data_IF_470534724609
#
_entry.id   IF_470534724609
#
_cell.length_a   1.000
_cell.length_b   1.000
_cell.length_c   1.000
_cell.angle_alpha   90.00
_cell.angle_beta   90.00
_cell.angle_gamma   90.00
#
_symmetry.space_group_name_H-M   'P 1'
#
loop_
_entity.id
_entity.type
_entity.pdbx_description
1 polymer ?
#
# COMPACT_ATOMS: atom_id res chain seq x y z
N UNK A 1 41.41 -1.87 9.66
CA UNK A 1 41.04 -3.28 10.19
C UNK A 1 39.94 -3.08 11.09
N UNK A 2 38.60 -2.48 10.54
CA UNK A 2 37.42 -2.20 11.64
C UNK A 2 37.00 -3.06 11.10
N UNK A 3 36.62 -4.70 12.34
CA UNK A 3 36.04 -5.84 12.01
C UNK A 3 34.00 -4.93 12.14
N UNK A 4 33.89 -5.57 11.30
CA UNK A 4 31.97 -5.21 10.66
C UNK A 4 31.69 -6.48 11.81
N UNK A 5 30.86 -5.56 12.83
CA UNK A 5 30.00 -6.72 13.90
C UNK A 5 28.58 -7.27 12.64
N UNK A 6 29.11 -8.07 12.52
CA UNK A 6 27.82 -9.27 12.00
C UNK A 6 26.87 -9.18 12.76
N UNK A 7 25.35 -9.11 13.17
CA UNK A 7 24.33 -9.41 14.11
C UNK A 7 24.14 -10.76 14.07
N UNK A 8 24.37 -11.64 15.08
CA UNK A 8 24.21 -12.88 15.46
C UNK A 8 21.86 -13.05 15.67
N UNK A 9 21.92 -14.22 15.09
CA UNK A 9 20.60 -14.99 15.35
C UNK A 9 19.82 -14.44 16.56
N UNK A 10 20.83 -13.99 17.81
CA UNK A 10 20.42 -13.57 19.11
C UNK A 10 19.85 -12.74 19.22
N UNK A 11 20.16 -11.48 18.32
CA UNK A 11 20.15 -10.16 18.10
C UNK A 11 18.58 -10.02 18.09
N UNK A 12 18.05 -10.79 17.09
CA UNK A 12 16.16 -10.59 17.22
C UNK A 12 15.59 -11.33 17.95
N UNK A 13 16.25 -12.09 18.78
CA UNK A 13 15.06 -12.11 19.99
C UNK A 13 14.56 -11.36 21.03
N UNK A 14 15.25 -10.21 21.20
CA UNK A 14 14.77 -9.32 21.56
C UNK A 14 13.83 -8.04 21.32
N UNK A 15 13.11 -8.03 20.56
CA UNK A 15 12.42 -6.73 20.18
C UNK A 15 12.03 -5.71 20.73
N UNK A 16 13.05 -4.38 20.67
CA UNK A 16 12.45 -2.88 21.59
C UNK A 16 11.13 -2.71 21.74
N UNK A 17 10.60 -2.84 22.79
CA UNK A 17 9.74 -2.91 23.15
C UNK A 17 9.58 -1.09 23.64
N UNK A 18 9.40 -0.45 22.17
CA UNK A 18 9.55 0.90 21.98
C UNK A 18 7.77 1.46 22.43
N UNK A 19 7.42 2.29 23.29
CA UNK A 19 6.04 2.97 24.00
C UNK A 19 5.43 3.48 22.64
N UNK A 20 3.95 3.26 22.48
CA UNK A 20 3.51 4.55 21.18
C UNK A 20 4.26 5.79 21.21
N UNK A 21 4.44 6.65 22.85
CA UNK A 21 4.70 8.28 22.09
C UNK A 21 6.26 7.78 21.90
N UNK A 22 7.39 6.90 22.04
CA UNK A 22 8.49 6.83 21.64
C UNK A 22 8.66 5.88 19.95
N UNK A 23 7.45 5.22 19.49
CA UNK A 23 7.69 5.19 18.19
C UNK A 23 7.54 6.29 17.37
N UNK A 24 5.89 7.45 17.84
CA UNK A 24 5.89 8.42 17.38
C UNK A 24 6.71 9.46 17.24
N UNK A 25 7.38 9.77 18.43
CA UNK A 25 8.88 10.62 18.89
C UNK A 25 10.02 10.42 17.52
N UNK A 26 10.20 9.16 17.06
CA UNK A 26 11.37 8.37 16.83
C UNK A 26 11.22 8.78 15.22
N UNK A 27 9.58 8.07 14.53
CA UNK A 27 9.03 8.66 13.62
C UNK A 27 9.54 10.07 12.89
N UNK A 28 9.28 11.01 13.62
CA UNK A 28 8.69 12.51 13.89
C UNK A 28 10.41 13.28 13.47
N UNK A 29 11.06 12.26 14.50
CA UNK A 29 12.38 13.00 14.47
C UNK A 29 13.47 12.28 13.12
N UNK A 30 13.27 11.26 12.61
CA UNK A 30 13.77 10.68 11.56
C UNK A 30 13.69 11.71 10.33
N UNK A 31 12.27 11.91 10.24
CA UNK A 31 11.91 13.33 9.20
C UNK A 31 13.17 14.43 9.21
N UNK A 32 13.25 14.87 10.44
CA UNK A 32 13.84 16.18 10.36
C UNK A 32 15.53 15.74 10.33
N UNK A 33 15.94 14.77 10.46
CA UNK A 33 17.49 14.16 9.83
C UNK A 33 17.63 13.52 8.83
N UNK A 34 17.41 14.71 7.62
CA UNK A 34 18.01 13.87 5.97
C UNK A 34 19.24 15.21 6.47
N UNK A 35 20.51 14.88 6.87
CA UNK A 35 21.45 15.53 6.70
C UNK A 35 22.07 15.46 5.36
N UNK A 36 22.73 16.24 5.07
CA UNK A 36 23.25 16.98 3.57
C UNK A 36 24.52 15.63 3.93
N UNK A 37 24.34 13.95 3.30
CA UNK A 37 25.59 13.61 2.52
C UNK A 37 24.98 13.60 0.60
N UNK A 38 26.47 14.14 0.64
CA UNK A 38 26.83 14.17 -0.87
C UNK A 38 25.69 13.51 -1.90
N UNK A 39 25.30 14.09 -2.90
CA UNK A 39 24.53 14.14 -4.09
C UNK A 39 25.32 13.19 -4.83
N UNK A 40 25.68 12.32 -5.35
CA UNK A 40 25.80 11.47 -6.51
C UNK A 40 25.29 12.47 -7.07
N UNK A 41 26.07 12.61 -8.31
CA UNK A 41 25.02 13.68 -9.55
C UNK A 41 24.45 12.80 -10.55
N UNK A 42 22.78 12.96 -10.30
CA UNK A 42 21.58 12.86 -10.76
C UNK A 42 21.27 13.75 -11.40
N UNK A 43 20.75 13.76 -13.05
CA UNK A 43 20.66 14.97 -14.16
C UNK A 43 19.54 15.30 -14.31
N UNK A 44 18.85 15.92 -12.46
CA UNK A 44 18.22 16.31 -12.22
C UNK A 44 16.75 16.41 -13.27
N UNK A 45 16.65 15.39 -13.70
CA UNK A 45 15.00 14.80 -14.07
C UNK A 45 14.63 13.61 -13.31
N UNK A 46 15.75 12.35 -13.03
CA UNK A 46 15.13 10.60 -12.72
C UNK A 46 14.91 11.79 -11.19
N UNK A 47 15.26 12.20 -10.19
CA UNK A 47 15.47 12.37 -8.86
C UNK A 47 14.10 12.69 -7.74
N UNK A 48 12.88 13.24 -8.44
CA UNK A 48 11.85 13.67 -7.64
C UNK A 48 11.28 13.18 -8.47
N UNK A 49 10.08 12.05 -7.35
CA UNK A 49 9.51 10.77 -7.16
C UNK A 49 8.25 12.09 -6.88
N UNK A 50 6.72 11.27 -7.74
CA UNK A 50 5.55 12.19 -7.51
C UNK A 50 4.46 10.72 -7.55
N UNK A 51 3.74 10.39 -6.54
CA UNK A 51 2.53 9.48 -6.62
C UNK A 51 1.39 9.83 -6.01
N UNK A 52 0.04 9.34 -6.40
CA UNK A 52 -1.01 9.81 -5.33
C UNK A 52 -1.15 8.65 -4.39
N UNK A 53 -1.91 8.99 -3.09
CA UNK A 53 -2.03 7.46 -1.99
C UNK A 53 -3.33 8.24 -1.65
N UNK A 54 -4.48 6.95 -2.08
CA UNK A 54 -5.23 7.05 -2.01
C UNK A 54 -5.80 5.67 -0.68
N UNK A 55 -7.12 6.02 0.03
CA UNK A 55 -7.76 4.49 0.69
C UNK A 55 -8.83 4.60 1.05
N UNK A 56 -9.75 3.72 1.18
CA UNK A 56 -10.89 3.43 1.58
C UNK A 56 -11.90 3.90 1.19
N UNK A 57 -11.58 3.93 -0.53
CA UNK A 57 -12.88 4.04 -1.30
C UNK A 57 -14.04 3.25 -1.45
N UNK A 58 -13.96 2.27 -0.53
CA UNK A 58 -15.51 1.37 -0.35
C UNK A 58 -16.43 1.42 -1.47
N UNK A 59 -15.54 1.00 -2.64
CA UNK A 59 -16.93 0.63 -3.35
C UNK A 59 -18.07 -0.56 -2.56
N UNK A 60 -19.53 0.21 -2.83
CA UNK A 60 -20.34 -0.52 -2.36
C UNK A 60 -21.78 -0.38 -3.71
N UNK A 61 -22.10 -1.70 -3.68
CA UNK A 61 -23.35 -2.00 -3.87
C UNK A 61 -24.81 -1.93 -3.27
N UNK A 62 -25.92 -1.69 -4.28
CA UNK A 62 -27.00 -1.28 -3.80
C UNK A 62 -27.74 -3.01 -3.35
N UNK A 63 -27.95 -2.91 -2.19
CA UNK A 63 -28.49 -4.32 -1.00
C UNK A 63 -29.28 -4.62 -1.90
N UNK A 64 -30.66 -3.58 -2.36
CA UNK A 64 -31.70 -4.32 -2.65
C UNK A 64 -31.88 -4.66 -4.09
N UNK A 65 -30.40 -3.88 -4.74
CA UNK A 65 -30.18 -4.15 -6.27
C UNK A 65 -28.44 -4.58 -6.61
N UNK A 66 -28.13 -5.64 -5.85
CA UNK A 66 -26.99 -6.14 -5.50
C UNK A 66 -25.91 -6.40 -6.62
N UNK A 67 -26.63 -6.56 -7.85
CA UNK A 67 -25.72 -6.17 -9.57
C UNK A 67 -25.52 -4.50 -9.75
N UNK A 68 -25.99 -4.00 -8.88
CA UNK A 68 -25.30 -2.73 -9.30
C UNK A 68 -24.44 -1.82 -8.02
N UNK A 69 -23.88 -0.46 -8.50
CA UNK A 69 -23.28 -0.37 -7.53
C UNK A 69 -23.89 1.27 -6.52
N UNK A 70 -23.94 1.23 -5.22
CA UNK A 70 -25.00 2.46 -4.72
C UNK A 70 -24.79 3.90 -5.42
N UNK A 71 -25.77 4.51 -5.90
CA UNK A 71 -25.84 5.75 -6.55
C UNK A 71 -24.77 6.80 -5.96
N UNK A 72 -24.70 6.89 -4.40
CA UNK A 72 -23.85 7.56 -3.78
C UNK A 72 -22.47 7.50 -4.13
N UNK A 73 -21.59 5.63 -3.73
CA UNK A 73 -20.78 5.07 -4.02
C UNK A 73 -20.46 5.66 -5.62
N UNK A 74 -20.82 5.41 -6.05
CA UNK A 74 -20.73 5.82 -7.84
C UNK A 74 -20.11 7.00 -7.80
N UNK A 75 -21.19 8.18 -7.41
CA UNK A 75 -20.84 9.43 -7.21
C UNK A 75 -19.57 9.99 -6.91
N UNK A 76 -19.06 9.58 -5.71
CA UNK A 76 -17.87 9.40 -4.46
C UNK A 76 -16.92 8.96 -5.53
N UNK A 77 -16.53 7.75 -6.20
CA UNK A 77 -15.58 6.86 -6.84
C UNK A 77 -15.32 7.29 -7.96
N UNK A 78 -16.41 7.56 -8.27
CA UNK A 78 -16.08 8.27 -10.14
C UNK A 78 -15.63 9.79 -9.94
N UNK A 79 -15.74 10.62 -8.97
CA UNK A 79 -15.31 12.20 -8.75
C UNK A 79 -14.04 12.48 -8.49
N UNK A 80 -13.45 10.89 -7.55
CA UNK A 80 -12.34 10.63 -7.10
C UNK A 80 -11.12 10.63 -8.29
N UNK A 81 -11.71 9.32 -9.38
CA UNK A 81 -11.00 9.23 -10.08
C UNK A 81 -10.93 10.08 -11.02
N UNK A 82 -12.11 11.37 -11.32
CA UNK A 82 -11.84 12.48 -12.24
C UNK A 82 -11.36 13.29 -12.03
N UNK A 83 -11.00 13.42 -10.54
CA UNK A 83 -10.08 14.57 -9.55
C UNK A 83 -8.85 14.31 -10.07
N UNK A 84 -8.33 12.78 -9.91
CA UNK A 84 -6.98 12.29 -9.60
C UNK A 84 -6.27 12.35 -11.27
N UNK A 85 -7.29 12.43 -12.00
CA UNK A 85 -6.77 12.44 -13.53
C UNK A 85 -6.68 14.17 -14.37
N UNK A 86 -7.19 15.06 -13.31
CA UNK A 86 -7.06 16.39 -13.61
C UNK A 86 -6.20 17.19 -12.89
N UNK A 87 -5.73 16.69 -11.68
CA UNK A 87 -4.74 17.03 -10.66
C UNK A 87 -3.55 17.33 -11.25
N UNK A 88 -2.60 16.82 -11.79
CA UNK A 88 -1.41 17.21 -12.44
C UNK A 88 -1.61 18.67 -13.29
N UNK A 89 -0.15 19.20 -13.00
CA UNK A 89 0.29 20.31 -13.51
C UNK A 89 -1.00 21.67 -13.05
N UNK A 90 -2.22 21.42 -12.12
CA UNK A 90 -2.73 22.35 -11.77
C UNK A 90 -1.96 23.32 -10.31
N UNK A 91 -2.47 24.33 -9.87
CA UNK A 91 -2.11 24.76 -9.35
C UNK A 91 -2.27 24.76 -7.89
N UNK A 92 -1.18 24.51 -7.10
CA UNK A 92 -1.19 24.23 -5.51
C UNK A 92 -1.31 25.75 -5.03
N UNK A 93 -2.42 26.20 -3.80
CA UNK A 93 -2.69 27.33 -3.47
C UNK A 93 -1.59 27.79 -2.73
N UNK A 94 -0.97 29.04 -2.65
CA UNK A 94 0.00 29.46 -2.00
C UNK A 94 -0.03 29.13 -0.97
N UNK A 95 -1.06 29.37 0.02
CA UNK A 95 -1.22 28.28 1.65
C UNK A 95 -0.76 27.23 1.57
N UNK A 96 -0.99 26.52 0.64
CA UNK A 96 -0.09 25.07 0.54
C UNK A 96 0.85 24.82 0.08
N UNK A 97 1.82 25.58 0.58
CA UNK A 97 2.94 25.98 -0.49
C UNK A 97 3.35 26.04 -1.69
N UNK A 98 2.58 26.47 -2.64
CA UNK A 98 2.10 27.19 -3.90
C UNK A 98 2.76 26.35 -5.03
N UNK A 99 3.09 26.76 -6.29
CA UNK A 99 3.40 25.72 -7.27
C UNK A 99 3.15 24.69 -8.36
N UNK A 100 2.79 23.94 -8.51
CA UNK A 100 2.06 23.03 -9.41
C UNK A 100 2.42 21.51 -8.93
N UNK A 101 1.07 20.73 -9.21
CA UNK A 101 1.07 19.43 -9.13
C UNK A 101 1.85 18.38 -10.15
N UNK A 102 3.12 17.65 -9.55
CA UNK A 102 3.55 17.31 -10.29
C UNK A 102 3.12 16.02 -11.03
N UNK A 103 3.65 15.45 -12.18
CA UNK A 103 3.03 14.37 -12.87
C UNK A 103 3.11 13.26 -11.85
N UNK A 104 2.23 12.11 -11.49
CA UNK A 104 2.75 11.24 -10.65
C UNK A 104 3.10 10.25 -11.72
N UNK A 105 3.95 9.30 -10.96
CA UNK A 105 4.38 7.56 -11.81
C UNK A 105 3.26 6.61 -11.42
N UNK A 106 2.40 6.92 -10.59
CA UNK A 106 1.23 5.77 -10.33
C UNK A 106 0.45 6.58 -9.18
N UNK A 107 -0.14 5.73 -8.92
CA UNK A 107 -1.30 5.73 -7.41
C UNK A 107 -1.03 4.32 -6.76
N UNK A 108 -1.18 4.78 -5.07
CA UNK A 108 -1.14 3.60 -4.06
C UNK A 108 -2.47 3.66 -3.84
N UNK A 109 -3.03 2.26 -3.53
CA UNK A 109 -4.52 2.51 -2.60
C UNK A 109 -4.19 1.43 -1.19
N UNK A 110 -4.28 2.25 -0.23
CA UNK A 110 -3.85 1.85 0.76
C UNK A 110 -4.85 0.91 1.52
N UNK A 111 -6.09 -0.15 0.68
CA UNK A 111 -6.75 -0.79 1.19
C UNK A 111 -7.65 -0.37 1.47
N UNK A 112 -9.45 -1.06 1.72
CA UNK A 112 -10.62 -0.79 2.09
C UNK A 112 -10.86 -0.52 0.50
N UNK A 113 -10.70 -1.52 -0.34
CA UNK A 113 -11.26 -1.15 -2.01
C UNK A 113 -12.66 -1.30 -1.67
N UNK A 114 -13.38 -2.55 -1.55
CA UNK A 114 -14.68 -2.93 -1.27
C UNK A 114 -15.23 -3.21 -0.27
N UNK A 115 -16.49 -2.58 0.10
CA UNK A 115 -17.76 -2.04 1.23
C UNK A 115 -17.76 -3.62 2.06
N UNK A 116 -17.95 -4.75 0.88
CA UNK A 116 -18.59 -5.88 1.78
C UNK A 116 -17.65 -7.29 1.94
N UNK A 117 -16.66 -6.77 1.20
CA UNK A 117 -15.31 -8.31 1.55
C UNK A 117 -14.94 -9.38 2.59
N UNK A 118 -15.30 -8.53 4.01
CA UNK A 118 -15.41 -9.18 5.00
C UNK A 118 -16.89 -9.72 5.70
N UNK A 119 -18.32 -9.53 4.68
CA UNK A 119 -19.35 -10.13 5.21
C UNK A 119 -19.68 -11.73 4.22
N UNK A 120 -20.57 -12.03 4.81
CA UNK A 120 -21.45 -13.34 4.22
C UNK A 120 -22.55 -13.18 3.80
N UNK A 121 -23.08 -14.24 2.94
CA UNK A 121 -24.36 -14.30 2.48
C UNK A 121 -24.11 -13.79 0.70
N UNK A 122 -25.70 -14.66 0.55
CA UNK A 122 -25.65 -14.87 -0.85
C UNK A 122 -25.71 -13.62 -1.52
N UNK A 123 -26.48 -12.35 -0.34
CA UNK A 123 -26.90 -11.12 -1.45
C UNK A 123 -25.68 -10.00 -1.22
N UNK A 124 -24.54 -10.77 -0.45
CA UNK A 124 -23.29 -9.50 -0.03
C UNK A 124 -22.46 -10.30 -0.93
N UNK A 125 -22.07 -12.01 -1.61
CA UNK A 125 -21.34 -12.40 -2.83
C UNK A 125 -21.82 -11.41 -3.71
N UNK A 126 -22.98 -11.12 -4.32
CA UNK A 126 -23.07 -10.33 -5.56
C UNK A 126 -22.86 -9.16 -5.21
N UNK A 127 -22.67 -8.59 -4.02
CA UNK A 127 -22.42 -7.19 -3.92
C UNK A 127 -20.72 -6.89 -3.76
N UNK A 128 -20.25 -8.30 -3.38
CA UNK A 128 -18.71 -8.01 -3.07
C UNK A 128 -18.43 -8.11 -4.91
N UNK A 129 -18.71 -8.79 -5.41
CA UNK A 129 -18.43 -9.07 -7.05
C UNK A 129 -18.72 -7.43 -8.23
N UNK A 130 -19.74 -6.74 -7.38
CA UNK A 130 -20.35 -5.94 -8.35
C UNK A 130 -19.19 -4.63 -7.78
N UNK A 131 -18.91 -4.56 -6.44
CA UNK A 131 -18.17 -3.47 -5.99
C UNK A 131 -16.42 -3.69 -6.92
N UNK A 132 -16.01 -5.25 -6.69
CA UNK A 132 -14.63 -5.43 -7.05
C UNK A 132 -14.45 -4.89 -8.29
N UNK A 133 -15.77 -5.93 -9.62
CA UNK A 133 -15.62 -5.06 -11.10
C UNK A 133 -15.52 -3.60 -11.19
N UNK A 134 -16.26 -2.73 -10.25
CA UNK A 134 -16.36 -1.22 -10.76
C UNK A 134 -15.06 -0.93 -10.06
N UNK A 135 -14.37 -1.19 -9.17
CA UNK A 135 -12.77 -1.09 -8.55
C UNK A 135 -11.89 -1.23 -9.95
N UNK A 136 -12.00 -2.38 -10.75
CA UNK A 136 -10.95 -2.83 -11.17
C UNK A 136 -10.92 -2.49 -12.48
N UNK A 137 -12.24 -1.73 -12.73
CA UNK A 137 -12.51 -1.14 -14.41
C UNK A 137 -12.35 0.38 -13.90
N UNK A 138 -12.24 0.81 -12.83
CA UNK A 138 -12.18 2.16 -12.41
C UNK A 138 -10.13 2.40 -11.81
N UNK A 139 -10.05 1.73 -11.63
CA UNK A 139 -8.45 2.16 -11.10
C UNK A 139 -7.30 1.44 -11.70
N UNK A 140 -7.75 0.08 -13.13
CA UNK A 140 -6.79 -0.39 -13.93
C UNK A 140 -5.59 -1.11 -13.32
N UNK A 141 -4.22 -1.49 -14.01
CA UNK A 141 -3.26 -2.00 -13.64
C UNK A 141 -2.35 -1.03 -13.91
N UNK A 142 -2.31 -0.95 -15.10
CA UNK A 142 -1.19 -0.32 -16.22
C UNK A 142 -1.26 1.14 -16.47
N UNK A 143 -2.31 2.18 -15.95
CA UNK A 143 -3.00 3.25 -16.67
C UNK A 143 -3.47 3.28 -17.72
N UNK A 144 -4.10 1.97 -18.65
CA UNK A 144 -4.71 2.00 -19.70
C UNK A 144 -6.20 1.08 -19.29
N UNK A 145 -5.93 0.11 -18.61
CA UNK A 145 -7.47 -0.80 -18.35
C UNK A 145 -7.71 -0.20 -17.54
N UNK A 146 -8.18 0.89 -17.46
CA UNK A 146 -9.12 1.43 -16.52
C UNK A 146 -9.17 2.75 -16.85
N UNK A 147 -10.40 3.56 -15.74
CA UNK A 147 -10.59 5.01 -16.40
C UNK A 147 -9.95 5.80 -15.65
N UNK A 148 -8.93 5.69 -14.28
CA UNK A 148 -7.31 6.10 -14.22
C UNK A 148 -6.70 6.00 -14.96
N UNK A 149 -5.99 7.26 -15.56
CA UNK A 149 -5.05 6.89 -16.24
C UNK A 149 -3.41 7.14 -15.92
N UNK A 150 -3.10 6.35 -14.73
CA UNK A 150 -2.16 6.06 -13.65
C UNK A 150 -1.59 4.26 -13.79
N UNK A 151 -0.90 4.00 -13.49
CA UNK A 151 -0.96 2.68 -12.44
C UNK A 151 -1.18 2.54 -11.47
N UNK A 152 -2.09 1.77 -10.81
CA UNK A 152 -2.56 1.48 -9.61
C UNK A 152 -1.59 0.33 -8.45
N UNK A 153 -0.95 0.64 -7.45
CA UNK A 153 -0.30 -0.26 -6.69
C UNK A 153 -1.54 -0.80 -5.34
N UNK A 154 -1.67 -1.88 -5.35
CA UNK A 154 -3.39 -2.10 -4.03
C UNK A 154 -2.49 -2.99 -3.13
N UNK A 155 -2.82 -2.48 -2.15
CA UNK A 155 -2.96 -3.49 -0.47
C UNK A 155 -4.68 -3.67 -0.30
N UNK A 156 -5.11 -4.72 0.53
CA UNK A 156 -5.95 -5.19 0.57
C UNK A 156 -6.52 -4.77 2.68
N UNK A 157 -7.63 -3.97 2.98
CA UNK A 157 -7.77 -3.45 3.94
C UNK A 157 -8.53 -4.63 4.94
N UNK A 158 -9.41 -4.14 6.04
CA UNK A 158 -10.08 -4.78 6.73
C UNK A 158 -11.35 -5.43 6.21
N UNK A 159 -12.21 -4.61 5.25
CA UNK A 159 -13.21 -4.92 4.26
C UNK A 159 -13.30 -5.76 3.07
N UNK A 160 -11.76 -5.71 2.51
CA UNK A 160 -11.48 -6.31 1.63
C UNK A 160 -11.40 -7.90 1.63
N UNK A 161 -11.41 -8.73 3.19
CA UNK A 161 -11.48 -9.75 3.48
C UNK A 161 -10.24 -9.96 4.56
N UNK A 162 -9.88 -9.49 5.80
CA UNK A 162 -9.25 -8.89 6.95
C UNK A 162 -9.35 -11.03 6.93
N UNK A 163 -9.06 -11.78 6.35
CA UNK A 163 -8.85 -13.51 6.57
C UNK A 163 -8.09 -14.01 5.40
N UNK A 164 -7.18 -12.90 4.56
CA UNK A 164 -6.63 -13.15 3.78
C UNK A 164 -7.12 -14.20 2.74
N UNK A 165 -8.54 -13.85 2.54
CA UNK A 165 -9.36 -14.93 1.28
C UNK A 165 -10.48 -14.04 1.00
N UNK A 166 -10.68 -13.56 -0.39
CA UNK A 166 -11.64 -13.06 -0.77
C UNK A 166 -11.86 -13.01 -1.96
N UNK A 167 -13.01 -11.86 -2.71
CA UNK A 167 -12.70 -11.71 -4.43
C UNK A 167 -11.59 -10.67 -4.59
N UNK A 168 -11.76 -9.62 -3.32
CA UNK A 168 -10.73 -8.57 -3.63
C UNK A 168 -9.27 -8.94 -3.20
N UNK A 169 -8.72 -10.11 -2.08
CA UNK A 169 -7.91 -10.98 -2.18
C UNK A 169 -7.31 -11.63 -3.47
N UNK A 170 -8.02 -12.58 -4.00
CA UNK A 170 -7.63 -12.89 -4.93
C UNK A 170 -7.50 -12.24 -6.46
N UNK A 171 -8.11 -11.43 -6.89
CA UNK A 171 -8.35 -9.88 -7.64
C UNK A 171 -7.21 -9.20 -7.52
N UNK A 172 -6.61 -8.93 -5.92
CA UNK A 172 -5.35 -8.24 -6.21
C UNK A 172 -3.71 -9.47 -6.70
N UNK A 173 -4.02 -10.74 -6.05
CA UNK A 173 -3.02 -11.37 -6.13
C UNK A 173 -2.79 -11.78 -7.90
N UNK A 174 -4.12 -11.73 -8.21
CA UNK A 174 -4.08 -11.92 -10.19
C UNK A 174 -3.89 -10.43 -10.49
N UNK A 175 -4.05 -9.57 -9.91
CA UNK A 175 -3.43 -7.99 -10.80
C UNK A 175 -2.01 -8.13 -10.61
N UNK A 176 -1.41 -8.37 -9.33
CA UNK A 176 0.14 -8.30 -9.03
C UNK A 176 0.79 -9.09 -9.76
N UNK A 177 0.65 -10.33 -10.39
CA UNK A 177 1.03 -11.24 -11.19
C UNK A 177 1.24 -10.63 -12.55
N UNK A 178 0.40 -9.76 -13.15
CA UNK A 178 0.24 -9.21 -14.66
C UNK A 178 1.33 -7.88 -14.31
N UNK A 179 1.37 -7.08 -13.09
CA UNK A 179 2.52 -6.22 -13.46
C UNK A 179 3.68 -6.24 -13.85
N UNK A 180 4.45 -5.50 -15.00
CA UNK A 180 5.57 -6.23 -15.58
C UNK A 180 6.49 -5.02 -14.61
N UNK A 181 6.49 -4.15 -13.97
CA UNK A 181 7.87 -3.41 -13.47
C UNK A 181 7.84 -3.99 -11.70
N UNK A 182 7.44 -4.95 -11.39
CA UNK A 182 7.50 -5.25 -10.03
C UNK A 182 9.20 -5.73 -9.97
N UNK A 183 9.81 -5.28 -8.62
CA UNK A 183 11.25 -5.68 -7.84
C UNK A 183 11.19 -7.32 -7.64
N UNK A 184 9.86 -7.54 -6.77
CA UNK A 184 9.44 -8.61 -6.10
C UNK A 184 8.14 -8.59 -5.85
N UNK A 185 7.86 -10.26 -6.05
CA UNK A 185 6.56 -10.51 -5.71
C UNK A 185 6.21 -11.58 -4.60
N UNK A 186 5.44 -11.62 -3.94
CA UNK A 186 5.41 -12.19 -2.92
C UNK A 186 5.07 -13.65 -3.19
N UNK A 187 5.26 -15.10 -2.46
CA UNK A 187 4.86 -16.43 -3.29
C UNK A 187 3.23 -16.74 -3.27
N UNK A 188 2.43 -16.11 -2.77
CA UNK A 188 1.23 -15.70 -2.48
C UNK A 188 0.64 -14.42 -3.71
N UNK A 189 1.58 -13.50 -3.98
CA UNK A 189 1.75 -12.62 -4.91
C UNK A 189 0.58 -11.66 -4.24
N UNK A 190 -0.09 -11.74 -2.91
CA UNK A 190 -0.63 -10.55 -2.23
C UNK A 190 0.82 -8.89 -1.83
N UNK A 191 1.63 -9.64 -1.69
CA UNK A 191 2.88 -8.24 -1.51
C UNK A 191 3.67 -8.17 -2.78
N UNK A 192 4.19 -7.24 -3.08
CA UNK A 192 5.04 -6.91 -3.73
C UNK A 192 5.47 -5.41 -3.66
N UNK A 193 6.81 -5.36 -4.40
CA UNK A 193 7.67 -4.38 -4.56
C UNK A 193 7.79 -3.76 -5.83
N UNK A 194 8.37 -2.38 -5.91
CA UNK A 194 8.83 -1.96 -6.86
C UNK A 194 9.79 -0.70 -6.91
N UNK A 195 10.50 -0.44 -7.62
CA UNK A 195 11.62 0.82 -8.04
C UNK A 195 10.70 1.80 -8.77
N UNK A 196 10.37 3.73 -8.33
CA UNK A 196 10.18 4.86 -8.78
C UNK A 196 11.13 5.71 -8.29
N UNK A 197 11.96 5.70 -9.81
CA UNK A 197 13.27 6.57 -9.74
C UNK A 197 14.30 6.32 -8.43
N UNK A 198 14.78 6.49 -7.39
CA UNK A 198 15.68 6.05 -6.77
C UNK A 198 15.31 5.74 -5.08
N UNK A 199 13.60 5.68 -5.40
CA UNK A 199 12.86 5.06 -4.01
C UNK A 199 12.73 3.88 -4.01
N UNK A 200 12.36 2.81 -3.36
CA UNK A 200 12.00 1.59 -3.22
C UNK A 200 10.88 2.00 -2.22
N UNK A 201 9.28 0.93 -3.22
CA UNK A 201 8.10 0.75 -2.73
C UNK A 201 7.74 -0.59 -2.55
N UNK A 202 6.72 -0.36 -1.08
CA UNK A 202 6.65 -2.63 -0.47
C UNK A 202 5.45 -2.32 -0.70
N UNK A 203 4.63 -2.93 -1.01
CA UNK A 203 2.50 -3.15 -0.63
C UNK A 203 2.94 -4.51 0.50
N UNK A 204 2.77 -4.47 1.44
CA UNK A 204 2.21 -5.62 2.76
C UNK A 204 0.91 -5.78 2.85
N UNK A 205 -0.03 -5.93 2.53
CA UNK A 205 -1.45 -6.01 2.71
C UNK A 205 -1.87 -5.50 3.80
N UNK A 206 -2.91 -6.22 4.65
CA UNK A 206 -3.09 -5.58 6.10
C UNK A 206 -2.97 -5.25 6.65
N UNK A 207 -1.73 -6.03 7.53
CA UNK A 207 -0.55 -6.07 8.91
C UNK A 207 0.48 -6.48 8.15
N UNK A 208 1.61 -6.21 8.44
CA UNK A 208 2.98 -6.63 8.92
C UNK A 208 3.38 -7.74 9.80
N UNK A 209 3.61 -9.01 9.55
CA UNK A 209 3.57 -9.95 10.41
C UNK A 209 4.01 -10.97 9.55
N UNK A 210 4.37 -12.38 10.42
CA UNK A 210 4.64 -13.40 10.03
C UNK A 210 4.21 -14.83 11.26
N UNK A 211 3.42 -15.23 10.88
CA UNK A 211 2.27 -15.98 11.93
C UNK A 211 2.65 -17.67 11.38
N UNK A 212 3.50 -18.15 11.63
CA UNK A 212 3.49 -20.13 11.06
C UNK A 212 2.65 -20.50 11.63
N UNK A 213 1.79 -20.11 12.34
CA UNK A 213 0.96 -21.50 12.66
C UNK A 213 -0.55 -20.32 13.12
N UNK A 214 -1.63 -20.71 12.92
CA UNK A 214 -2.72 -20.20 13.60
C UNK A 214 -3.21 -20.65 15.13
N UNK A 215 -2.16 -20.15 16.33
CA UNK A 215 -2.88 -20.82 17.66
C UNK A 215 -3.76 -20.06 18.48
N UNK A 216 -3.95 -19.01 17.97
CA UNK A 216 -5.46 -18.33 18.40
C UNK A 216 -6.12 -17.44 17.05
N UNK A 217 -7.47 -16.88 17.30
CA UNK A 217 -8.40 -16.58 16.70
C UNK A 217 -7.65 -15.27 16.21
N UNK A 218 -7.57 -14.70 15.12
CA UNK A 218 -6.56 -14.01 14.80
C UNK A 218 -7.73 -12.79 13.90
N UNK A 219 -7.97 -11.45 14.06
CA UNK A 219 -8.67 -10.40 13.58
C UNK A 219 -7.90 -10.60 11.81
N UNK A 220 -6.65 -10.34 11.53
CA UNK A 220 -6.32 -10.07 10.33
C UNK A 220 -5.45 -11.10 10.13
N UNK A 221 -5.06 -11.67 9.12
CA UNK A 221 -4.31 -12.64 7.99
C UNK A 221 -3.31 -11.61 7.59
N UNK A 222 -1.66 -11.43 8.39
CA UNK A 222 -0.46 -11.04 7.59
C UNK A 222 -0.21 -12.02 5.94
N UNK A 223 -0.60 -13.18 5.72
CA UNK A 223 -0.20 -13.94 4.74
C UNK A 223 0.97 -13.44 4.38
N UNK A 224 1.98 -13.93 5.61
CA UNK A 224 3.63 -13.50 5.58
C UNK A 224 4.30 -12.66 5.03
N UNK A 225 3.57 -11.45 5.05
CA UNK A 225 3.99 -10.16 5.19
C UNK A 225 5.40 -9.66 5.49
N UNK A 226 5.38 -10.14 6.83
CA UNK A 226 7.21 -9.59 7.32
C UNK A 226 8.16 -10.08 6.73
N UNK A 227 8.17 -11.91 5.99
CA UNK A 227 8.57 -12.93 5.29
C UNK A 227 9.31 -11.99 4.27
N UNK A 228 8.37 -11.90 3.68
CA UNK A 228 8.87 -11.16 2.16
C UNK A 228 9.16 -9.92 2.40
N UNK A 229 8.74 -8.84 3.10
CA UNK A 229 9.46 -7.36 3.69
C UNK A 229 11.28 -7.71 3.66
N UNK A 230 11.57 -8.35 4.81
CA UNK A 230 12.70 -9.02 4.93
C UNK A 230 13.92 -9.56 3.66
N UNK A 231 13.05 -10.05 3.12
CA UNK A 231 13.63 -11.12 2.21
C UNK A 231 13.83 -9.71 0.85
N UNK A 232 12.85 -9.14 0.52
CA UNK A 232 13.08 -7.50 -0.25
C UNK A 232 13.78 -6.87 0.09
N UNK A 233 14.04 -6.25 0.88
CA UNK A 233 15.17 -5.06 1.44
C UNK A 233 16.01 -5.72 1.33
N UNK A 234 16.82 -7.13 1.95
CA UNK A 234 17.75 -7.47 1.97
C UNK A 234 18.39 -7.50 0.65
N UNK A 235 17.24 -7.82 -0.88
CA UNK A 235 17.48 -8.27 -2.07
C UNK A 235 17.80 -6.44 -2.36
N UNK A 236 17.01 -5.73 -2.74
CA UNK A 236 16.69 -4.59 -2.96
C UNK A 236 17.18 -2.85 -2.70
N UNK A 237 17.59 -3.26 -1.75
CA UNK A 237 17.84 -1.93 -0.99
C UNK A 237 19.16 -2.63 -0.35
N UNK A 238 19.51 -3.63 0.95
CA UNK A 238 20.73 -3.94 1.48
C UNK A 238 21.55 -2.23 1.73
N UNK A 239 22.83 -2.44 1.45
CA UNK A 239 23.52 -1.34 2.17
C UNK A 239 23.46 0.10 1.07
N UNK A 240 22.87 0.14 -0.18
CA UNK A 240 22.91 1.23 -1.18
C UNK A 240 22.02 2.32 -0.52
N UNK A 241 21.38 2.39 0.61
CA UNK A 241 20.81 3.83 1.31
C UNK A 241 19.15 4.12 0.68
N UNK A 242 18.62 3.27 -0.45
CA UNK A 242 17.68 3.79 -1.00
C UNK A 242 16.80 4.43 -0.22
N UNK A 243 15.66 5.02 -0.36
CA UNK A 243 14.72 5.05 0.45
C UNK A 243 13.45 4.27 0.37
N UNK A 244 12.93 3.96 1.30
CA UNK A 244 12.02 3.12 1.49
C UNK A 244 10.47 3.73 1.75
N UNK A 245 9.41 3.04 1.03
CA UNK A 245 8.16 3.76 1.19
C UNK A 245 7.60 1.92 1.52
N UNK A 246 6.63 1.71 2.56
CA UNK A 246 6.04 0.85 2.76
C UNK A 246 4.91 1.31 3.19
N UNK A 247 3.44 0.19 2.54
CA UNK A 247 2.38 0.60 2.61
C UNK A 247 1.89 -0.66 3.19
N UNK A 248 0.72 -0.32 4.40
CA UNK A 248 -0.38 -1.72 4.76
C UNK A 248 -1.31 -0.77 5.27
N UNK A 249 -2.12 -1.62 5.60
CA UNK A 249 -3.65 -0.73 5.37
C UNK A 249 -3.83 -0.49 6.94
N UNK A 250 -3.45 -1.58 8.06
CA UNK A 250 -3.65 -0.93 9.43
C UNK A 250 -2.10 -0.70 10.21
N UNK A 251 -2.38 0.55 10.88
CA UNK A 251 -1.26 1.06 11.38
C UNK A 251 -0.80 0.27 12.33
N UNK A 252 1.32 0.50 12.41
CA UNK A 252 1.20 -0.36 13.48
C UNK A 252 1.36 0.06 14.84
N UNK A 253 0.94 1.39 14.97
CA UNK A 253 0.94 2.28 16.35
C UNK A 253 -0.07 0.86 17.34
N UNK A 254 -1.11 0.67 16.47
CA UNK A 254 -2.26 -0.27 16.90
C UNK A 254 -1.54 -1.31 17.31
N UNK A 255 -0.54 -1.86 17.10
CA UNK A 255 0.32 -3.20 18.07
C UNK A 255 1.20 -2.47 18.80
N UNK A 256 1.77 -1.25 18.62
CA UNK A 256 2.42 -0.63 19.98
C UNK A 256 1.79 -0.75 21.34
N UNK A 257 2.46 -1.30 21.82
CA UNK A 257 1.99 -1.62 23.54
C UNK A 257 1.78 -0.08 24.28
N UNK A 258 0.45 -0.14 25.15
CA UNK A 258 0.33 1.27 25.78
C UNK A 258 1.37 1.08 26.93
N UNK A 259 1.69 3.12 26.82
CA UNK A 259 2.76 3.13 28.28
C UNK A 259 2.27 2.70 29.69
#
# INVERSE_FOLDING_TARGET
MRQLITPTNADLENPVKLCRREFLATTALAATTIGTDKALADDGRDSQVAFFLVGDTHYLANKDAPSELDERSRRVTNGLIDTLNALPNSAIPAEAGGGKVAKPRGVIHAGDLIDSGDKNGRILELMQATEWNAYAADFGIDGQSGRLTYPTYEVHGNHDGPQGKGIAINGIAARNKQRQELTGLSHNNLHCSWDWGPVHFVNLGIVVGQVPEVTQRRRYDPGGSLEFLIADLREHVGDSRKPVVLTHHIDVARYAVPC
#
